data_IF_710256695123
#
_entry.id   IF_710256695123
#
_cell.length_a   1.000
_cell.length_b   1.000
_cell.length_c   1.000
_cell.angle_alpha   90.00
_cell.angle_beta   90.00
_cell.angle_gamma   90.00
#
_symmetry.space_group_name_H-M   'P 1'
#
loop_
_entity.id
_entity.type
_entity.pdbx_description
1 polymer ?
#
# COMPACT_ATOMS: atom_id res chain seq x y z
N UNK A 1 -22.90 -29.02 -49.37
CA UNK A 1 -21.50 -28.86 -49.61
C UNK A 1 -20.97 -27.77 -49.62
N UNK A 2 -20.45 -26.67 -48.38
CA UNK A 2 -20.50 -25.43 -48.63
C UNK A 2 -19.15 -25.12 -48.83
N UNK A 3 -18.41 -24.06 -49.49
CA UNK A 3 -17.20 -23.74 -49.75
C UNK A 3 -16.63 -22.83 -48.67
N UNK A 4 -15.58 -23.15 -48.18
CA UNK A 4 -14.81 -21.87 -47.57
C UNK A 4 -13.79 -21.57 -48.60
N UNK A 5 -13.74 -20.19 -48.26
CA UNK A 5 -12.09 -19.56 -49.00
C UNK A 5 -11.41 -19.36 -47.87
N UNK A 6 -10.34 -19.78 -47.89
CA UNK A 6 -8.94 -19.70 -47.66
C UNK A 6 -8.39 -18.13 -48.27
N UNK A 7 -8.57 -16.80 -47.31
CA UNK A 7 -7.59 -15.96 -47.34
C UNK A 7 -6.53 -16.24 -46.88
N UNK A 8 -4.78 -15.99 -47.29
CA UNK A 8 -3.66 -15.72 -45.90
C UNK A 8 -3.54 -14.71 -45.96
N UNK A 9 -2.13 -15.14 -44.71
CA UNK A 9 -1.88 -13.63 -44.23
C UNK A 9 0.03 -14.23 -44.21
N UNK A 10 0.80 -13.80 -44.93
CA UNK A 10 1.68 -14.05 -45.02
C UNK A 10 2.54 -12.89 -43.73
N UNK A 11 3.00 -13.06 -42.64
CA UNK A 11 3.11 -12.62 -42.00
C UNK A 11 5.33 -12.22 -42.18
N UNK A 12 5.91 -11.68 -42.43
CA UNK A 12 7.34 -11.62 -42.93
C UNK A 12 7.97 -11.44 -42.00
N UNK A 13 9.04 -12.21 -40.82
CA UNK A 13 9.68 -11.87 -39.77
C UNK A 13 10.84 -12.08 -39.87
N UNK A 14 11.68 -10.70 -39.80
CA UNK A 14 13.17 -10.26 -40.30
C UNK A 14 13.45 -9.48 -39.14
N UNK A 15 14.51 -9.51 -38.48
CA UNK A 15 15.40 -8.95 -37.35
C UNK A 15 15.35 -9.08 -36.25
N UNK A 16 16.09 -9.57 -35.52
CA UNK A 16 17.63 -9.09 -35.30
C UNK A 16 18.90 -9.99 -34.05
N UNK A 17 19.37 -10.37 -34.82
CA UNK A 17 20.74 -11.08 -33.53
C UNK A 17 21.98 -9.53 -33.33
N UNK A 18 21.74 -9.42 -32.41
CA UNK A 18 23.11 -8.69 -31.80
C UNK A 18 22.69 -8.16 -30.19
N UNK A 19 23.78 -9.03 -28.85
CA UNK A 19 25.10 -8.82 -29.04
C UNK A 19 25.38 -8.58 -27.39
N UNK A 20 24.96 -9.75 -26.23
CA UNK A 20 25.37 -9.47 -25.47
C UNK A 20 26.60 -9.31 -24.90
N UNK A 21 27.36 -7.99 -24.51
CA UNK A 21 28.71 -7.72 -23.95
C UNK A 21 28.56 -8.31 -22.37
N UNK A 22 29.85 -8.87 -22.22
CA UNK A 22 30.39 -9.48 -20.85
C UNK A 22 30.77 -8.24 -20.08
N UNK A 23 30.24 -7.71 -18.96
CA UNK A 23 31.24 -7.23 -17.65
C UNK A 23 31.05 -7.96 -16.55
N UNK A 24 32.22 -8.36 -16.43
CA UNK A 24 33.45 -8.62 -15.73
C UNK A 24 33.50 -7.25 -13.95
N UNK A 25 32.87 -7.02 -12.97
CA UNK A 25 33.17 -6.22 -12.42
C UNK A 25 33.64 -6.81 -10.79
N UNK A 26 35.17 -7.09 -10.88
CA UNK A 26 35.64 -7.57 -9.52
C UNK A 26 36.12 -6.73 -8.41
N UNK A 27 35.26 -6.66 -7.36
CA UNK A 27 36.09 -5.56 -6.29
C UNK A 27 36.65 -6.95 -5.08
N UNK A 28 37.32 -7.08 -4.57
CA UNK A 28 38.43 -6.89 -3.29
C UNK A 28 38.03 -5.94 -2.32
N UNK A 29 38.11 -5.38 -1.54
CA UNK A 29 38.54 -6.12 0.00
C UNK A 29 38.52 -5.30 0.66
N UNK A 30 38.26 -6.01 2.23
CA UNK A 30 39.36 -5.05 3.34
C UNK A 30 38.83 -3.45 4.22
N UNK A 31 38.01 -4.49 5.10
CA UNK A 31 38.84 -3.85 6.84
C UNK A 31 38.91 -2.38 7.30
N UNK A 32 37.99 -1.73 8.39
CA UNK A 32 38.57 -0.72 9.37
C UNK A 32 37.53 -0.65 10.30
N UNK A 33 37.58 -1.48 10.88
CA UNK A 33 37.06 -0.62 12.68
C UNK A 33 37.83 0.36 13.48
N UNK A 34 36.89 0.77 14.22
CA UNK A 34 37.08 1.15 15.56
C UNK A 34 37.76 2.74 15.36
N UNK A 35 37.01 3.19 16.78
CA UNK A 35 36.23 3.84 17.76
C UNK A 35 36.10 5.21 17.63
N UNK A 36 34.23 5.20 18.61
CA UNK A 36 34.38 6.46 19.13
C UNK A 36 35.30 7.09 20.16
N UNK A 37 34.73 8.55 20.31
CA UNK A 37 35.31 8.87 21.71
C UNK A 37 33.59 9.55 22.52
N UNK A 38 33.48 9.12 23.60
CA UNK A 38 32.60 9.94 24.72
C UNK A 38 32.52 10.96 24.77
N UNK A 39 31.61 12.01 24.92
CA UNK A 39 31.75 13.72 25.29
C UNK A 39 30.62 13.70 26.18
N UNK A 40 30.64 13.86 27.68
CA UNK A 40 29.90 13.44 28.62
C UNK A 40 29.19 15.55 28.84
N UNK A 41 28.36 15.98 29.03
CA UNK A 41 27.93 17.50 29.80
C UNK A 41 26.73 17.73 30.32
N UNK A 42 26.54 17.64 31.14
CA UNK A 42 25.30 18.28 32.00
C UNK A 42 24.64 19.38 32.38
N UNK A 43 23.32 19.57 32.18
CA UNK A 43 22.82 20.86 33.52
C UNK A 43 22.28 21.92 32.95
N UNK A 44 21.55 22.99 32.67
CA UNK A 44 20.50 22.60 33.99
C UNK A 44 19.57 23.96 33.79
N UNK A 45 18.21 23.97 34.61
CA UNK A 45 17.12 24.87 35.12
C UNK A 45 16.75 25.99 34.03
N UNK A 46 15.30 25.47 34.22
CA UNK A 46 14.16 25.90 35.05
C UNK A 46 14.22 27.80 34.63
N UNK A 47 12.72 28.20 34.68
CA UNK A 47 12.11 29.26 34.66
C UNK A 47 10.79 29.11 34.42
N UNK A 48 9.96 29.46 35.02
CA UNK A 48 8.32 29.67 35.66
C UNK A 48 7.94 31.20 35.45
N UNK A 49 6.78 31.36 34.88
CA UNK A 49 6.09 32.55 34.77
C UNK A 49 4.98 33.12 33.86
N UNK A 50 3.79 32.59 33.97
CA UNK A 50 2.46 32.84 34.96
C UNK A 50 1.94 33.69 33.92
N UNK A 51 0.70 33.89 34.36
CA UNK A 51 -0.95 34.93 33.87
C UNK A 51 -1.07 35.40 32.36
N UNK A 52 -2.27 35.79 31.85
CA UNK A 52 -3.61 35.45 32.52
C UNK A 52 -4.80 35.25 31.41
N UNK A 53 -5.90 35.57 31.73
CA UNK A 53 -6.83 35.27 30.82
C UNK A 53 -7.93 36.82 31.44
N UNK A 54 -9.33 36.81 30.67
CA UNK A 54 -9.76 36.23 29.73
C UNK A 54 -10.76 37.45 28.78
N UNK A 55 -12.06 36.97 28.23
CA UNK A 55 -12.86 38.33 27.34
C UNK A 55 -12.91 38.65 26.65
N UNK A 56 -13.96 39.76 25.62
CA UNK A 56 -15.16 39.01 25.16
C UNK A 56 -15.47 38.79 23.86
N UNK A 57 -16.36 38.10 23.70
CA UNK A 57 -17.88 38.25 22.52
C UNK A 57 -17.60 39.06 21.70
N UNK A 58 -18.14 38.70 20.46
CA UNK A 58 -18.69 39.69 19.31
C UNK A 58 -19.48 38.52 18.44
N UNK A 59 -20.68 38.64 18.16
CA UNK A 59 -21.58 38.09 17.17
C UNK A 59 -21.73 38.80 15.78
N UNK A 60 -22.63 37.71 14.69
CA UNK A 60 -22.89 38.07 13.56
C UNK A 60 -22.26 38.51 12.53
N UNK A 61 -22.29 38.30 10.95
CA UNK A 61 -23.31 38.38 10.13
C UNK A 61 -22.65 37.54 8.80
N UNK A 62 -23.96 36.20 8.47
CA UNK A 62 -24.27 36.24 7.11
C UNK A 62 -24.10 36.11 5.77
N UNK A 63 -24.25 34.83 4.84
CA UNK A 63 -23.61 34.25 4.37
C UNK A 63 -22.74 34.78 2.93
N UNK A 64 -22.15 34.48 2.23
CA UNK A 64 -21.47 34.91 0.70
C UNK A 64 -21.30 33.41 -0.22
N UNK A 65 -22.59 33.21 -0.77
CA UNK A 65 -22.74 32.24 -1.67
C UNK A 65 -21.01 32.37 -2.84
N UNK A 66 -20.33 31.48 -2.81
CA UNK A 66 -18.98 31.71 -3.83
C UNK A 66 -18.80 30.06 -3.80
N UNK A 67 -19.14 29.96 -5.29
CA UNK A 67 -19.05 28.90 -6.20
C UNK A 67 -17.29 28.47 -5.78
N UNK A 68 -17.09 27.78 -4.80
CA UNK A 68 -15.36 27.17 -4.77
C UNK A 68 -15.08 26.10 -6.25
N UNK A 69 -14.04 26.76 -6.60
CA UNK A 69 -13.33 25.51 -7.39
C UNK A 69 -12.78 24.54 -6.73
N UNK A 70 -12.76 23.34 -7.52
CA UNK A 70 -12.26 21.63 -6.83
C UNK A 70 -11.02 22.37 -6.62
N UNK A 71 -10.26 21.85 -5.17
CA UNK A 71 -9.15 22.37 -5.25
C UNK A 71 -7.98 21.12 -5.84
N UNK A 72 -7.50 21.53 -7.01
CA UNK A 72 -6.74 20.82 -7.02
C UNK A 72 -5.16 21.09 -6.86
N UNK A 73 -5.50 19.63 -6.49
CA UNK A 73 -4.05 19.56 -4.97
C UNK A 73 -3.03 19.20 -5.56
N UNK A 74 -2.53 20.28 -6.32
CA UNK A 74 -0.61 20.03 -6.89
C UNK A 74 -0.15 20.12 -5.43
N UNK A 75 0.74 19.33 -4.53
CA UNK A 75 0.94 19.23 -3.73
C UNK A 75 2.71 19.57 -3.82
N UNK A 76 2.86 20.94 -4.50
CA UNK A 76 4.45 21.56 -4.51
C UNK A 76 5.33 20.90 -3.11
N UNK A 77 6.13 20.22 -2.99
CA UNK A 77 7.11 19.80 -1.86
C UNK A 77 7.70 21.12 -1.61
N UNK A 78 7.35 21.44 -0.17
CA UNK A 78 8.22 22.31 0.34
C UNK A 78 9.79 21.86 0.33
N UNK A 79 10.65 23.02 0.31
CA UNK A 79 11.85 22.04 0.22
C UNK A 79 12.32 21.55 1.56
N UNK A 80 11.67 21.41 2.65
CA UNK A 80 12.12 20.78 3.87
C UNK A 80 11.44 19.55 3.91
N UNK A 81 10.98 18.72 3.08
CA UNK A 81 9.96 17.43 3.22
C UNK A 81 10.22 16.56 2.20
N UNK A 82 10.72 15.23 2.80
CA UNK A 82 10.47 14.58 0.90
C UNK A 82 9.05 13.87 1.04
N UNK A 83 8.93 13.82 -0.50
CA UNK A 83 7.21 13.56 -1.20
C UNK A 83 7.20 12.10 -0.91
N UNK A 84 5.87 11.14 -0.41
CA UNK A 84 5.95 9.81 -0.85
C UNK A 84 4.44 9.48 -1.84
N UNK A 85 4.52 8.44 -2.22
CA UNK A 85 3.54 8.23 -3.41
C UNK A 85 3.06 6.96 -2.61
N UNK A 86 1.55 6.34 -2.31
CA UNK A 86 1.31 4.95 -1.74
C UNK A 86 0.37 4.85 -3.02
N UNK A 87 0.64 3.54 -3.27
CA UNK A 87 -0.14 2.80 -4.72
C UNK A 87 -0.34 1.42 -4.57
N UNK A 88 -1.39 1.13 -4.76
CA UNK A 88 -2.09 -0.01 -4.69
C UNK A 88 -1.83 -1.02 -5.76
N UNK A 89 -1.80 -2.38 -5.55
CA UNK A 89 -1.49 -3.41 -7.03
C UNK A 89 -2.67 -4.77 -6.40
N UNK A 90 -2.89 -5.55 -7.18
CA UNK A 90 -3.30 -6.65 -7.26
C UNK A 90 -2.65 -7.81 -8.33
N UNK A 91 -2.18 -8.76 -7.47
CA UNK A 91 -1.44 -9.81 -8.54
C UNK A 91 -2.41 -11.05 -8.61
N UNK A 92 -3.31 -11.33 -9.62
CA UNK A 92 -3.90 -12.55 -9.46
C UNK A 92 -3.91 -13.24 -10.57
N UNK A 93 -3.97 -14.43 -10.06
CA UNK A 93 -4.24 -15.64 -11.44
C UNK A 93 -5.57 -16.27 -10.83
N UNK A 94 -6.59 -16.31 -11.00
CA UNK A 94 -7.92 -16.47 -11.33
C UNK A 94 -8.81 -16.90 -10.10
N UNK A 95 -9.75 -16.52 -10.32
CA UNK A 95 -11.19 -16.71 -9.41
C UNK A 95 -12.29 -17.31 -10.07
N UNK A 96 -12.66 -18.08 -10.73
CA UNK A 96 -13.52 -18.33 -12.04
C UNK A 96 -15.01 -17.80 -11.38
N UNK A 97 -15.21 -17.72 -10.05
CA UNK A 97 -16.43 -17.62 -9.70
C UNK A 97 -16.96 -16.11 -8.64
N UNK A 98 -15.93 -15.02 -8.93
CA UNK A 98 -15.72 -13.93 -8.54
C UNK A 98 -15.54 -12.63 -9.96
N UNK A 99 -16.62 -11.75 -9.93
CA UNK A 99 -16.61 -10.53 -10.86
C UNK A 99 -15.37 -9.10 -9.95
N UNK A 100 -16.09 -9.30 -8.55
CA UNK A 100 -15.11 -7.66 -8.03
C UNK A 100 -14.81 -8.30 -6.31
N UNK A 101 -13.92 -7.64 -6.15
CA UNK A 101 -13.56 -7.76 -4.63
C UNK A 101 -13.68 -6.48 -4.10
N UNK A 102 -14.43 -6.02 -3.38
CA UNK A 102 -14.50 -4.36 -2.78
C UNK A 102 -13.72 -4.42 -1.61
N UNK A 103 -12.32 -3.42 -2.01
CA UNK A 103 -11.27 -3.64 -0.50
C UNK A 103 -11.36 -2.01 -0.09
N UNK A 104 -12.31 -2.01 1.11
CA UNK A 104 -12.13 -0.76 1.76
C UNK A 104 -11.22 -0.35 2.69
N UNK A 105 -10.18 0.90 2.23
CA UNK A 105 -9.49 0.84 3.02
C UNK A 105 -9.99 2.83 3.87
N UNK A 106 -10.25 2.72 5.30
CA UNK A 106 -10.36 3.73 5.94
C UNK A 106 -9.12 5.15 6.41
N UNK A 107 -8.27 4.48 6.74
CA UNK A 107 -6.98 5.43 7.03
C UNK A 107 -5.33 4.62 6.59
N UNK A 108 -4.64 5.09 6.41
CA UNK A 108 -3.34 4.94 6.16
C UNK A 108 -2.38 5.60 7.09
N UNK A 109 -1.73 5.19 7.65
CA UNK A 109 -0.42 5.73 8.62
C UNK A 109 1.39 5.24 8.52
N UNK A 110 1.89 5.72 8.78
CA UNK A 110 3.75 5.60 8.80
C UNK A 110 4.05 5.91 10.25
N UNK A 111 4.85 4.45 10.33
CA UNK A 111 5.25 5.46 12.02
C UNK A 111 7.05 5.45 11.61
N UNK A 112 7.35 6.58 12.16
CA UNK A 112 8.17 6.98 12.30
C UNK A 112 8.87 6.61 13.87
N UNK A 113 10.12 5.92 14.25
CA UNK A 113 10.76 5.58 15.61
C UNK A 113 10.34 6.75 16.98
N UNK A 114 10.70 7.96 16.23
CA UNK A 114 11.07 9.36 16.98
C UNK A 114 9.71 10.27 17.08
N UNK A 115 8.91 9.98 15.99
CA UNK A 115 7.73 10.93 15.73
C UNK A 115 6.38 10.34 15.99
N UNK A 116 6.37 8.82 16.36
CA UNK A 116 5.45 8.24 16.04
C UNK A 116 4.91 8.06 15.18
N UNK A 117 3.33 7.64 15.04
CA UNK A 117 2.11 7.30 14.08
C UNK A 117 1.64 9.02 13.13
N UNK A 118 2.02 8.82 11.79
CA UNK A 118 1.74 9.97 10.94
C UNK A 118 0.65 9.49 9.78
N UNK A 119 -0.75 10.04 10.00
CA UNK A 119 -1.38 9.80 8.72
C UNK A 119 -1.12 10.18 7.23
N UNK A 120 -0.98 9.23 6.60
CA UNK A 120 -1.03 9.59 4.98
C UNK A 120 -2.35 9.87 4.55
N UNK A 121 -3.41 9.29 4.93
CA UNK A 121 -4.99 9.28 4.23
C UNK A 121 -5.29 8.75 5.71
N UNK A 122 -6.41 9.71 5.62
CA UNK A 122 -7.71 9.62 6.22
C UNK A 122 -9.11 9.98 5.52
N UNK A 123 -10.13 9.10 5.36
CA UNK A 123 -11.79 8.48 5.33
C UNK A 123 -11.49 7.77 4.18
N UNK A 124 -12.35 6.39 4.00
CA UNK A 124 -13.10 5.57 3.55
C UNK A 124 -12.78 5.90 1.86
N UNK A 125 -11.80 4.36 1.40
CA UNK A 125 -11.79 4.54 0.22
C UNK A 125 -12.29 3.37 -0.64
N UNK A 126 -12.60 2.80 -1.44
CA UNK A 126 -13.10 1.30 -2.01
C UNK A 126 -12.34 1.48 -3.81
N UNK A 127 -11.48 0.04 -2.92
CA UNK A 127 -10.59 -0.72 -4.43
C UNK A 127 -11.29 -1.71 -4.82
N UNK A 128 -11.41 -1.63 -6.20
CA UNK A 128 -11.75 -2.88 -6.86
C UNK A 128 -10.75 -3.55 -7.05
N UNK A 129 -9.85 -4.84 -6.35
CA UNK A 129 -8.66 -5.54 -6.53
C UNK A 129 -9.04 -6.00 -7.78
N UNK A 130 -9.96 -6.28 -8.83
CA UNK A 130 -9.57 -7.26 -9.72
C UNK A 130 -9.56 -6.26 -11.14
N UNK A 131 -10.18 -5.14 -10.88
CA UNK A 131 -10.24 -4.22 -11.21
C UNK A 131 -8.65 -3.70 -11.48
N UNK A 132 -7.80 -3.28 -10.70
CA UNK A 132 -6.54 -2.87 -10.46
C UNK A 132 -6.35 -3.72 -11.45
N UNK A 133 -6.02 -5.07 -10.80
CA UNK A 133 -5.42 -6.33 -11.70
C UNK A 133 -5.44 -5.90 -12.84
N UNK A 134 -6.65 -6.14 -13.34
CA UNK A 134 -7.19 -6.41 -15.13
C UNK A 134 -6.69 -5.35 -16.03
N UNK A 135 -6.01 -3.66 -15.10
CA UNK A 135 -5.97 -2.60 -15.97
C UNK A 135 -3.70 -2.58 -15.87
N UNK A 136 -3.70 -4.02 -14.93
CA UNK A 136 -2.27 -3.76 -15.33
C UNK A 136 -1.58 -2.99 -14.33
N UNK A 137 -1.83 -1.84 -13.98
CA UNK A 137 -1.20 -0.87 -13.71
C UNK A 137 -1.77 -0.67 -11.93
N UNK A 138 -0.92 -0.30 -11.12
CA UNK A 138 -1.22 0.93 -9.49
C UNK A 138 -2.06 1.81 -9.82
N UNK A 139 -2.90 1.58 -9.13
CA UNK A 139 -3.97 2.63 -8.35
C UNK A 139 -3.44 3.24 -7.49
N UNK A 140 -3.49 4.69 -7.21
CA UNK A 140 -3.90 5.47 -6.28
C UNK A 140 -4.05 5.43 -5.38
N UNK A 141 -3.25 5.29 -4.08
CA UNK A 141 -3.97 5.58 -2.63
C UNK A 141 -4.07 6.99 -1.90
N UNK A 142 -2.88 7.33 -2.09
CA UNK A 142 -2.47 8.80 -1.51
C UNK A 142 -1.27 9.22 -1.74
N UNK A 143 -0.67 10.32 -1.34
CA UNK A 143 -0.20 11.40 -1.46
C UNK A 143 0.53 12.05 -0.32
N UNK A 144 1.87 12.00 0.11
CA UNK A 144 1.79 13.09 1.26
C UNK A 144 3.23 13.54 1.45
N UNK A 145 3.28 14.75 1.63
CA UNK A 145 4.75 15.36 2.34
C UNK A 145 4.82 15.39 3.75
N UNK A 146 5.80 14.64 4.16
CA UNK A 146 6.35 14.34 5.40
C UNK A 146 8.08 14.55 5.38
N UNK A 147 8.15 14.88 7.16
CA UNK A 147 9.66 15.42 7.42
C UNK A 147 10.47 14.11 6.80
N UNK A 148 12.11 14.09 6.68
CA UNK A 148 12.93 13.42 6.44
C UNK A 148 12.89 12.65 7.52
N UNK A 149 13.46 11.36 7.53
CA UNK A 149 13.43 10.41 8.02
C UNK A 149 13.54 8.66 7.84
N UNK A 150 13.76 8.14 8.42
CA UNK A 150 13.38 6.49 8.29
C UNK A 150 12.04 6.13 9.14
N UNK A 151 11.04 5.65 8.38
CA UNK A 151 9.98 5.20 8.78
C UNK A 151 9.69 3.41 8.51
N UNK A 152 9.40 2.71 9.66
CA UNK A 152 9.40 1.43 10.35
C UNK A 152 8.32 0.69 10.07
N UNK A 153 7.12 1.30 9.82
CA UNK A 153 5.91 0.22 9.80
C UNK A 153 4.77 1.29 8.89
N UNK A 154 4.25 0.50 8.32
CA UNK A 154 3.01 0.90 7.53
C UNK A 154 1.81 0.38 8.45
N UNK A 155 0.81 1.07 8.87
CA UNK A 155 -0.30 0.58 9.14
C UNK A 155 -1.61 0.85 8.21
N UNK A 156 -2.54 0.00 8.14
CA UNK A 156 -4.00 0.51 6.93
C UNK A 156 -5.12 -0.24 8.44
N UNK A 157 -5.93 0.25 8.47
CA UNK A 157 -7.04 0.21 8.98
C UNK A 157 -8.15 -0.18 7.64
N UNK A 158 -8.35 -1.07 7.34
CA UNK A 158 -9.25 -1.78 6.31
C UNK A 158 -10.79 -1.55 6.66
N UNK A 159 -12.03 -1.47 5.92
CA UNK A 159 -13.35 -1.61 6.25
C UNK A 159 -13.33 -2.72 5.70
N UNK A 160 -14.96 -2.99 5.39
CA UNK A 160 -15.83 -4.17 5.47
C UNK A 160 -15.33 -4.59 4.06
N UNK A 161 -14.52 -5.96 3.49
CA UNK A 161 -14.62 -6.47 2.26
C UNK A 161 -15.93 -7.57 1.79
N UNK A 162 -16.09 -6.57 0.57
CA UNK A 162 -17.14 -7.33 -0.10
C UNK A 162 -16.64 -7.71 -1.02
N UNK A 163 -17.09 -9.09 -1.47
CA UNK A 163 -17.28 -10.21 -2.40
C UNK A 163 -18.94 -9.99 -3.31
N UNK A 164 -18.39 -9.70 -4.76
CA UNK A 164 -18.98 -9.64 -5.63
C UNK A 164 -18.94 -11.01 -6.80
N UNK A 165 -20.14 -12.26 -6.82
CA UNK A 165 -20.15 -13.48 -7.04
C UNK A 165 -20.37 -12.86 -8.30
N UNK A 166 -19.84 -13.97 -9.58
CA UNK A 166 -20.51 -13.97 -10.94
C UNK A 166 -21.73 -13.91 -10.87
N UNK A 167 -22.47 -13.31 -11.84
CA UNK A 167 -23.62 -13.26 -12.01
C UNK A 167 -24.68 -12.83 -11.10
N UNK A 168 -24.46 -12.47 -9.95
CA UNK A 168 -24.53 -11.84 -8.78
C UNK A 168 -24.89 -10.93 -8.99
N UNK A 169 -26.53 -10.30 -8.54
CA UNK A 169 -26.58 -8.82 -8.10
C UNK A 169 -26.37 -7.98 -7.41
N UNK A 170 -26.07 -8.64 -6.19
CA UNK A 170 -25.26 -8.53 -4.61
C UNK A 170 -24.03 -8.63 -4.37
N UNK A 171 -23.78 -8.22 -3.14
CA UNK A 171 -22.23 -8.52 -2.49
C UNK A 171 -22.78 -9.27 -1.35
N UNK A 172 -21.29 -9.74 -0.77
CA UNK A 172 -21.67 -10.51 0.07
C UNK A 172 -20.50 -9.78 0.85
N UNK A 173 -20.28 -9.60 2.19
CA UNK A 173 -19.12 -9.58 3.08
C UNK A 173 -18.23 -10.77 3.55
N UNK A 174 -16.86 -10.52 3.42
CA UNK A 174 -16.20 -11.61 3.69
C UNK A 174 -15.47 -11.16 5.12
N UNK A 175 -15.74 -12.81 6.04
CA UNK A 175 -15.25 -12.27 7.28
C UNK A 175 -13.50 -12.02 7.01
N UNK A 176 -13.24 -10.62 7.58
CA UNK A 176 -11.61 -10.72 8.21
C UNK A 176 -11.33 -10.90 9.69
N UNK A 177 -10.01 -11.26 9.93
CA UNK A 177 -9.74 -11.24 11.12
C UNK A 177 -9.21 -10.27 11.98
N UNK A 178 -9.14 -9.25 11.46
CA UNK A 178 -8.86 -7.64 12.27
C UNK A 178 -8.59 -7.08 11.25
N UNK A 179 -9.51 -5.22 11.30
CA UNK A 179 -9.67 -4.68 10.28
C UNK A 179 -8.67 -3.61 10.27
N UNK A 180 -7.56 -3.95 11.04
CA UNK A 180 -6.05 -3.39 11.29
C UNK A 180 -4.71 -4.13 10.35
N UNK A 181 -4.25 -3.99 9.30
CA UNK A 181 -2.95 -4.82 8.98
C UNK A 181 -1.54 -3.43 9.53
N UNK A 182 -1.01 -3.89 10.83
CA UNK A 182 0.31 -3.75 10.79
C UNK A 182 1.20 -4.33 10.07
N UNK A 183 1.93 -3.36 9.34
CA UNK A 183 3.01 -3.91 8.56
C UNK A 183 4.43 -3.58 8.40
N UNK A 184 5.16 -4.24 8.87
CA UNK A 184 6.94 -3.94 8.80
C UNK A 184 6.85 -3.32 7.51
N UNK A 185 7.89 -2.07 7.54
CA UNK A 185 8.48 -1.41 5.94
C UNK A 185 9.59 -0.82 6.25
N UNK A 186 10.25 -0.62 5.28
CA UNK A 186 11.09 0.45 5.29
C UNK A 186 11.46 1.77 4.52
N UNK A 187 10.76 2.83 4.89
CA UNK A 187 10.48 3.79 4.04
C UNK A 187 11.36 4.42 4.40
N UNK A 188 12.57 4.98 3.44
CA UNK A 188 13.36 6.69 3.55
C UNK A 188 13.27 7.57 2.90
N UNK A 189 12.86 8.55 3.64
CA UNK A 189 12.55 9.85 3.28
C UNK A 189 13.68 10.86 3.03
N UNK A 190 14.24 11.35 2.29
CA UNK A 190 15.07 12.37 2.22
C UNK A 190 14.49 13.66 1.65
N UNK A 191 14.91 14.78 2.27
CA UNK A 191 14.72 16.46 1.70
C UNK A 191 14.68 16.55 0.12
N UNK A 192 13.64 17.28 0.03
CA UNK A 192 13.19 17.49 -1.62
C UNK A 192 13.44 16.04 -2.71
N UNK A 193 13.56 15.19 -1.94
CA UNK A 193 13.32 13.82 -2.75
C UNK A 193 11.81 13.07 -2.71
N UNK A 194 12.13 11.97 -3.94
CA UNK A 194 10.45 11.26 -3.69
C UNK A 194 10.87 10.08 -3.63
N UNK A 195 9.63 9.54 -2.74
CA UNK A 195 9.90 7.79 -2.73
C UNK A 195 8.40 7.17 -2.76
N UNK A 196 8.79 6.07 -2.91
CA UNK A 196 7.07 5.21 -2.92
C UNK A 196 7.49 4.17 -2.40
N UNK A 197 5.75 4.06 -2.22
CA UNK A 197 5.13 2.64 -1.63
C UNK A 197 4.64 1.60 -2.90
N UNK A 198 4.29 0.51 -2.84
CA UNK A 198 3.42 -0.17 -3.52
C UNK A 198 3.23 -1.33 -2.72
N UNK A 199 1.79 -1.43 -2.42
CA UNK A 199 0.74 -2.89 -1.66
C UNK A 199 0.24 -3.43 -2.55
N UNK A 200 0.65 -4.68 -3.00
CA UNK A 200 0.30 -5.43 -3.95
C UNK A 200 -0.46 -6.39 -3.09
N UNK A 201 -1.87 -6.51 -3.02
CA UNK A 201 -2.64 -7.28 -2.42
C UNK A 201 -2.37 -8.75 -3.62
N UNK A 202 -2.32 -9.74 -2.75
CA UNK A 202 -2.55 -11.11 -3.26
C UNK A 202 -3.77 -11.63 -3.16
N UNK A 203 -4.83 -11.33 -3.92
CA UNK A 203 -6.23 -11.28 -3.84
C UNK A 203 -6.95 -13.10 -3.90
N UNK A 204 -5.61 -14.11 -4.74
CA UNK A 204 -6.12 -15.31 -4.97
C UNK A 204 -5.70 -15.94 -3.22
N UNK A 205 -4.40 -15.40 -3.34
CA UNK A 205 -3.95 -16.38 -1.39
C UNK A 205 -4.67 -16.01 -0.24
N UNK A 206 -5.44 -14.62 -0.58
CA UNK A 206 -6.09 -13.78 0.48
C UNK A 206 -7.78 -14.33 0.75
N UNK A 207 -8.60 -14.77 -0.24
CA UNK A 207 -9.89 -14.98 -0.15
C UNK A 207 -10.15 -16.74 -0.02
N UNK A 208 -10.62 -17.31 0.49
CA UNK A 208 -11.31 -18.66 1.27
C UNK A 208 -12.22 -18.60 1.54
N UNK A 209 -12.93 -19.66 1.00
CA UNK A 209 -14.35 -20.15 1.84
C UNK A 209 -14.05 -21.07 2.87
N UNK A 210 -15.46 -20.63 3.38
CA UNK A 210 -15.92 -21.68 5.20
C UNK A 210 -16.04 -23.07 4.38
N UNK A 211 -16.30 -23.66 5.54
CA UNK A 211 -17.41 -24.98 5.24
C UNK A 211 -18.97 -24.37 5.03
N UNK A 212 -19.43 -23.31 5.19
CA UNK A 212 -20.57 -23.13 5.32
C UNK A 212 -20.86 -22.29 4.05
N UNK A 213 -19.80 -22.14 3.20
CA UNK A 213 -19.60 -21.06 2.10
C UNK A 213 -19.65 -19.43 2.14
N UNK A 214 -19.30 -19.53 3.46
CA UNK A 214 -19.22 -17.93 3.88
C UNK A 214 -17.95 -17.94 3.30
N UNK A 215 -17.43 -16.24 2.55
CA UNK A 215 -15.99 -16.15 2.45
C UNK A 215 -15.17 -15.46 3.91
N UNK A 216 -13.87 -15.76 3.63
CA UNK A 216 -12.80 -15.31 4.54
C UNK A 216 -12.03 -14.46 3.43
N UNK A 217 -11.62 -13.64 4.01
CA UNK A 217 -10.53 -12.96 3.71
C UNK A 217 -9.49 -12.65 4.61
N UNK A 218 -8.10 -13.76 4.54
CA UNK A 218 -7.39 -13.54 5.24
C UNK A 218 -6.38 -12.98 4.37
N UNK A 219 -5.52 -11.50 4.03
CA UNK A 219 -5.01 -10.83 3.75
C UNK A 219 -3.38 -11.29 3.63
N UNK A 220 -3.27 -11.55 2.37
CA UNK A 220 -1.90 -11.60 2.15
C UNK A 220 -1.36 -10.60 0.91
N UNK A 221 0.02 -10.14 1.45
CA UNK A 221 0.25 -8.83 0.38
C UNK A 221 1.84 -8.78 0.33
N UNK A 222 2.55 -8.15 -0.33
CA UNK A 222 4.00 -7.83 -0.57
C UNK A 222 3.93 -6.71 -0.73
N UNK A 223 4.55 -5.46 0.12
CA UNK A 223 5.34 -3.95 0.58
C UNK A 223 6.67 -4.03 -0.39
N UNK A 224 6.84 -3.32 -1.36
CA UNK A 224 7.64 -2.73 -1.81
C UNK A 224 7.84 -1.16 -1.86
N UNK A 225 9.37 -0.74 -1.72
CA UNK A 225 9.18 0.99 -1.30
C UNK A 225 10.93 0.90 -1.99
N UNK A 226 10.81 2.21 -2.51
CA UNK A 226 11.72 2.97 -3.17
C UNK A 226 12.21 3.88 -2.74
N UNK A 227 13.50 4.68 -2.71
CA UNK A 227 13.82 6.48 -2.44
C UNK A 227 14.44 6.47 -3.25
N UNK A 228 14.56 7.88 -3.75
CA UNK A 228 14.89 8.67 -4.84
C UNK A 228 14.41 8.68 -5.97
N UNK A 229 13.10 8.43 -6.00
CA UNK A 229 12.10 8.09 -7.10
C UNK A 229 12.04 9.61 -8.08
N UNK A 230 12.57 9.20 -9.35
CA UNK A 230 13.20 10.33 -10.31
C UNK A 230 11.94 10.88 -10.55
N UNK A 231 10.56 10.49 -10.48
CA UNK A 231 9.27 11.43 -10.52
C UNK A 231 8.40 10.40 -10.44
N UNK A 232 7.02 10.44 -10.08
CA UNK A 232 6.09 9.56 -10.21
C UNK A 232 4.22 10.76 -11.19
N UNK A 233 3.97 9.75 -11.90
CA UNK A 233 2.44 10.53 -12.36
C UNK A 233 1.09 9.63 -11.67
N UNK A 234 0.48 10.75 -11.95
CA UNK A 234 -1.13 10.23 -11.05
C UNK A 234 -1.92 10.77 -12.63
N UNK A 235 -2.73 10.07 -12.71
CA UNK A 235 -3.46 10.19 -14.38
C UNK A 235 -4.89 8.99 -13.98
N UNK A 236 -5.81 9.62 -13.97
CA UNK A 236 -7.20 8.96 -13.37
C UNK A 236 -7.28 7.73 -12.67
N UNK A 237 -6.28 7.89 -11.81
CA UNK A 237 -6.11 7.43 -10.48
C UNK A 237 -4.93 6.04 -10.74
N UNK A 238 -4.31 5.84 -12.39
CA UNK A 238 -3.41 5.26 -12.46
C UNK A 238 -1.96 5.68 -11.93
N UNK A 239 -1.12 5.06 -11.05
CA UNK A 239 0.20 5.81 -10.73
C UNK A 239 1.42 5.03 -11.69
N UNK A 240 2.44 6.20 -11.71
CA UNK A 240 3.62 5.68 -12.91
C UNK A 240 4.52 5.82 -12.02
N UNK A 241 5.28 5.25 -11.82
CA UNK A 241 6.48 5.49 -10.65
C UNK A 241 8.16 5.27 -11.40
N UNK A 242 8.74 6.59 -11.88
CA UNK A 242 10.35 6.48 -12.74
C UNK A 242 11.51 6.42 -11.52
N UNK A 243 12.38 5.52 -12.26
CA UNK A 243 13.33 5.42 -10.78
C UNK A 243 12.95 4.60 -9.76
N UNK A 244 14.14 5.24 -9.37
CA UNK A 244 14.43 4.99 -7.32
C UNK A 244 15.13 3.39 -7.21
N UNK A 245 15.67 3.62 -6.30
CA UNK A 245 16.65 2.37 -5.85
C UNK A 245 15.50 1.70 -4.60
N UNK A 246 15.42 0.34 -4.69
CA UNK A 246 14.75 -0.54 -3.91
C UNK A 246 15.41 -0.21 -2.82
N UNK A 247 14.29 -0.36 -1.74
CA UNK A 247 14.93 -0.19 -0.09
C UNK A 247 14.33 -1.65 0.57
N UNK A 248 13.26 -1.90 0.55
CA UNK A 248 12.33 -2.59 0.82
C UNK A 248 11.28 -3.59 -0.29
N UNK A 249 11.59 -5.07 0.43
CA UNK A 249 10.27 -5.97 -0.62
C UNK A 249 10.05 -7.20 0.10
N UNK A 250 8.91 -7.18 1.23
CA UNK A 250 8.83 -8.34 1.49
C UNK A 250 7.05 -8.89 1.80
N UNK A 251 6.57 -10.12 2.02
CA UNK A 251 5.20 -10.49 1.79
C UNK A 251 5.06 -11.03 3.15
N UNK A 252 3.31 -10.61 3.45
CA UNK A 252 3.25 -10.96 4.98
C UNK A 252 1.71 -11.51 4.81
N UNK A 253 1.26 -12.27 5.08
CA UNK A 253 -0.12 -12.76 5.59
C UNK A 253 -0.28 -13.03 6.49
N UNK A 254 -2.02 -12.67 6.91
CA UNK A 254 -2.48 -12.14 8.07
C UNK A 254 -3.21 -13.75 8.67
N UNK A 255 -2.95 -14.31 9.90
CA UNK A 255 -3.41 -15.31 9.84
C UNK A 255 -4.92 -15.51 10.72
N UNK A 256 -5.54 -16.58 11.13
CA UNK A 256 -7.08 -16.50 11.64
C UNK A 256 -7.32 -15.72 13.31
N UNK A 257 -5.95 -15.16 13.86
CA UNK A 257 -6.25 -14.20 15.04
C UNK A 257 -5.90 -12.84 14.24
N UNK A 258 -5.93 -12.79 13.20
CA UNK A 258 -5.29 -11.28 13.02
C UNK A 258 -4.05 -10.36 12.80
N UNK A 259 -2.97 -10.94 13.35
CA UNK A 259 -1.68 -10.66 13.24
C UNK A 259 -1.18 -11.30 11.93
N UNK A 260 -0.55 -9.93 11.16
CA UNK A 260 0.30 -10.61 10.31
C UNK A 260 1.84 -10.78 10.37
N UNK A 261 2.51 -11.80 9.37
CA UNK A 261 3.32 -13.24 9.73
C UNK A 261 4.24 -12.49 8.73
N UNK A 262 5.15 -13.00 8.25
CA UNK A 262 6.62 -12.85 7.54
C UNK A 262 6.02 -13.66 6.50
N UNK A 263 5.66 -13.89 5.21
CA UNK A 263 5.87 -15.37 4.35
C UNK A 263 4.84 -16.09 4.72
N UNK A 264 4.24 -15.90 5.51
CA UNK A 264 2.68 -16.32 6.12
C UNK A 264 1.95 -16.74 4.92
N UNK A 265 1.18 -18.16 5.11
CA UNK A 265 0.02 -17.90 3.78
C UNK A 265 -0.58 -19.10 4.00
N UNK A 266 -1.78 -19.07 4.28
CA UNK A 266 -2.68 -20.62 4.65
C UNK A 266 -2.75 -21.25 3.66
N UNK A 267 -2.62 -22.55 4.07
CA UNK A 267 -2.47 -23.85 2.98
C UNK A 267 -3.79 -23.92 1.89
N UNK A 268 -3.71 -24.04 1.08
CA UNK A 268 -4.98 -24.11 0.00
C UNK A 268 -5.88 -25.64 0.58
N UNK A 269 -5.46 -26.36 0.94
CA UNK A 269 -6.13 -27.26 1.56
C UNK A 269 -6.67 -27.11 3.19
N UNK A 270 -6.24 -26.11 3.63
CA UNK A 270 -6.64 -26.13 5.36
C UNK A 270 -8.40 -25.39 5.18
N UNK A 271 -9.50 -26.14 6.15
CA UNK A 271 -10.53 -26.13 6.08
C UNK A 271 -10.62 -25.33 7.08
N UNK A 272 -11.41 -24.16 6.92
CA UNK A 272 -11.61 -22.47 7.63
C UNK A 272 -13.28 -23.53 8.23
N UNK A 273 -13.69 -22.59 8.97
CA UNK A 273 -14.96 -22.59 9.99
C UNK A 273 -15.03 -20.73 10.47
N UNK A 274 -16.42 -20.66 10.52
CA UNK A 274 -16.52 -19.07 11.48
C UNK A 274 -17.29 -19.64 12.24
N UNK A 275 -17.09 -19.48 13.74
CA UNK A 275 -17.61 -20.11 15.05
C UNK A 275 -17.33 -18.81 16.56
N UNK A 276 -18.69 -18.46 16.61
CA UNK A 276 -18.77 -17.65 17.29
C UNK A 276 -18.10 -16.20 16.47
N UNK A 277 -18.56 -15.72 15.50
CA UNK A 277 -17.86 -14.64 14.72
C UNK A 277 -16.16 -14.52 14.51
N UNK A 278 -15.25 -15.95 15.21
CA UNK A 278 -13.73 -16.25 14.78
C UNK A 278 -14.00 -17.68 13.80
N UNK A 279 -12.44 -17.19 13.39
CA UNK A 279 -12.60 -17.85 11.96
C UNK A 279 -11.59 -19.21 12.75
N UNK A 280 -11.56 -20.49 12.08
CA UNK A 280 -11.28 -21.70 13.35
C UNK A 280 -10.28 -22.21 11.82
N UNK A 281 -9.59 -22.93 11.98
CA UNK A 281 -8.47 -23.69 11.23
C UNK A 281 -9.23 -25.36 12.10
N UNK A 282 -9.68 -25.79 10.98
CA UNK A 282 -9.91 -27.20 11.35
C UNK A 282 -8.59 -28.36 10.92
N UNK A 283 -8.29 -28.95 11.94
CA UNK A 283 -7.11 -30.10 11.56
C UNK A 283 -7.68 -30.60 10.88
N UNK A 284 -6.48 -31.19 9.87
CA UNK A 284 -7.21 -32.89 9.21
C UNK A 284 -6.77 -33.89 9.56
#
# INVERSE_FOLDING_TARGET
MKKYYFFGIIGLIVLLLAGFFIFTAEETSDNGAVPAPSGEGAKTSADAGDQTAPQPSGSQTSPKSGLTKPPSSGATSSKNQGRVIFALKDEFVSLDQIDSILFTINEIQVQNPSKGWITVMSGSKVFDLIKIYKSGSPEFLSEVNIDPGAYTQLRISAGPIRIVRRGSSGSEEAKLPSGELKIPARISVAKGENSSVEIDILSEKSIHTATDGKYIFLPVLRVETKSNVTSFQVRQNIVTIIGGAGMYDATYGMDENGILKDGYRLSPAAKLEIVDDKIKIIPQ
#
